data_IF_497375184948
#
_entry.id   IF_497375184948
#
_cell.length_a   1.000
_cell.length_b   1.000
_cell.length_c   1.000
_cell.angle_alpha   90.00
_cell.angle_beta   90.00
_cell.angle_gamma   90.00
#
_symmetry.space_group_name_H-M   'P 1'
#
loop_
_entity.id
_entity.type
_entity.pdbx_description
1 polymer ?
#
# COMPACT_ATOMS: atom_id res chain seq x y z
N UNK A 1 2.56 9.94 14.73
CA UNK A 1 1.15 9.45 14.73
C UNK A 1 0.09 10.40 15.14
N UNK A 2 -0.67 11.04 14.40
CA UNK A 2 -2.02 12.48 14.54
C UNK A 2 -2.18 11.74 15.99
N UNK A 3 -2.09 13.10 16.84
CA UNK A 3 -2.71 12.66 18.10
C UNK A 3 -4.63 12.53 18.08
N UNK A 4 -4.94 11.00 17.77
CA UNK A 4 -6.14 10.72 17.53
C UNK A 4 -6.85 10.16 19.43
N UNK A 5 -7.85 11.27 19.84
CA UNK A 5 -8.60 11.09 20.78
C UNK A 5 -8.92 9.62 21.00
N UNK A 6 -8.83 8.85 22.01
CA UNK A 6 -9.22 7.44 22.24
C UNK A 6 -11.10 7.35 22.26
N UNK A 7 -11.82 8.28 21.28
CA UNK A 7 -13.06 8.22 21.02
C UNK A 7 -13.92 6.91 20.67
N UNK A 8 -15.00 6.61 21.51
CA UNK A 8 -15.66 5.35 21.41
C UNK A 8 -15.91 5.05 19.62
N UNK A 9 -16.31 6.54 18.94
CA UNK A 9 -16.98 6.74 17.63
C UNK A 9 -16.06 6.37 16.24
N UNK A 10 -14.21 6.86 16.86
CA UNK A 10 -13.55 6.21 16.44
C UNK A 10 -13.39 4.79 16.05
N UNK A 11 -13.32 4.12 17.15
CA UNK A 11 -12.91 2.94 17.31
C UNK A 11 -13.95 2.14 16.22
N UNK A 12 -15.13 2.45 16.26
CA UNK A 12 -16.42 2.23 15.55
C UNK A 12 -16.18 2.12 14.09
N UNK A 13 -15.90 3.29 13.77
CA UNK A 13 -15.28 4.18 12.01
C UNK A 13 -14.59 2.97 11.90
N UNK A 14 -12.80 2.82 12.65
CA UNK A 14 -11.91 2.09 11.78
C UNK A 14 -12.15 0.17 11.76
N UNK A 15 -13.21 0.58 12.84
CA UNK A 15 -13.21 -1.31 12.13
C UNK A 15 -14.57 -1.19 11.34
N UNK A 16 -15.25 -0.92 11.31
CA UNK A 16 -16.39 -0.85 9.97
C UNK A 16 -15.35 -0.60 8.32
N UNK A 17 -14.46 -0.05 8.52
CA UNK A 17 -13.52 0.43 7.61
C UNK A 17 -12.66 -0.53 7.18
N UNK A 18 -12.17 -1.47 8.36
CA UNK A 18 -11.47 -2.88 7.90
C UNK A 18 -11.93 -3.77 7.89
N UNK A 19 -13.23 -4.26 8.11
CA UNK A 19 -14.08 -4.89 8.24
C UNK A 19 -14.61 -5.36 6.50
N UNK A 20 -15.02 -3.91 6.32
CA UNK A 20 -14.88 -3.49 4.54
C UNK A 20 -13.63 -3.52 3.69
N UNK A 21 -13.00 -3.29 4.21
CA UNK A 21 -11.57 -3.63 3.38
C UNK A 21 -11.32 -5.00 3.20
N UNK A 22 -11.34 -5.79 3.91
CA UNK A 22 -11.08 -6.79 4.79
C UNK A 22 -11.78 -8.02 3.51
N UNK A 23 -12.93 -7.58 3.64
CA UNK A 23 -14.26 -8.96 3.10
C UNK A 23 -14.90 -8.41 1.80
N UNK A 24 -15.30 -6.80 1.74
CA UNK A 24 -15.77 -6.91 0.72
C UNK A 24 -15.01 -6.40 -0.69
N UNK A 25 -13.92 -5.60 -0.16
CA UNK A 25 -13.11 -5.56 -1.77
C UNK A 25 -12.32 -7.14 -2.35
N UNK A 26 -12.02 -8.03 -1.64
CA UNK A 26 -11.51 -9.16 -2.41
C UNK A 26 -13.08 -9.85 -2.98
N UNK A 27 -14.11 -10.09 -2.41
CA UNK A 27 -15.41 -10.39 -2.66
C UNK A 27 -15.49 -9.50 -4.24
N UNK A 28 -15.13 -8.46 -4.34
CA UNK A 28 -15.71 -7.54 -5.31
C UNK A 28 -14.48 -7.91 -6.36
N UNK A 29 -13.79 -7.86 -6.30
CA UNK A 29 -12.57 -7.84 -6.86
C UNK A 29 -12.81 -9.44 -7.51
N UNK A 30 -13.06 -10.48 -6.81
CA UNK A 30 -13.29 -12.23 -7.35
C UNK A 30 -14.56 -11.86 -8.38
N UNK A 31 -15.66 -11.19 -8.12
CA UNK A 31 -17.03 -11.56 -8.88
C UNK A 31 -16.99 -10.73 -10.11
N UNK A 32 -15.74 -9.67 -10.08
CA UNK A 32 -15.67 -8.79 -11.23
C UNK A 32 -14.34 -9.44 -11.86
N UNK A 33 -13.51 -10.36 -11.54
CA UNK A 33 -12.44 -11.25 -12.24
C UNK A 33 -13.41 -12.72 -12.92
N UNK A 34 -14.40 -12.96 -11.96
CA UNK A 34 -15.17 -13.75 -13.11
C UNK A 34 -15.98 -13.51 -13.68
N UNK A 35 -16.79 -12.12 -13.55
CA UNK A 35 -17.68 -11.73 -14.64
C UNK A 35 -16.84 -11.69 -16.30
N UNK A 36 -15.56 -11.04 -16.01
CA UNK A 36 -14.57 -11.14 -16.87
C UNK A 36 -14.05 -12.31 -17.84
N UNK A 37 -14.26 -13.23 -17.20
CA UNK A 37 -13.66 -14.93 -17.99
C UNK A 37 -14.91 -15.15 -18.40
N UNK A 38 -15.90 -15.17 -17.60
CA UNK A 38 -17.49 -15.62 -18.54
C UNK A 38 -17.96 -14.97 -19.57
N UNK A 39 -17.42 -13.47 -19.41
CA UNK A 39 -18.16 -13.06 -20.52
C UNK A 39 -16.88 -13.10 -21.67
N UNK A 40 -15.54 -13.64 -21.82
CA UNK A 40 -14.46 -13.79 -22.58
C UNK A 40 -15.07 -14.13 -23.93
N UNK A 41 -16.08 -13.56 -24.65
CA UNK A 41 -16.02 -14.04 -26.06
C UNK A 41 -15.01 -13.78 -27.04
N UNK A 42 -15.13 -14.77 -27.72
CA UNK A 42 -14.08 -15.01 -29.34
C UNK A 42 -14.13 -12.80 -29.82
N UNK A 43 -12.86 -12.46 -29.36
CA UNK A 43 -12.95 -11.13 -29.60
C UNK A 43 -12.97 -10.99 -31.15
N UNK A 44 -14.05 -10.62 -31.79
CA UNK A 44 -14.94 -10.51 -32.95
C UNK A 44 -14.95 -8.84 -33.71
N UNK A 45 -13.09 -8.45 -34.20
CA UNK A 45 -13.69 -7.20 -34.78
C UNK A 45 -14.29 -6.62 -36.19
N UNK A 46 -15.38 -6.32 -36.18
CA UNK A 46 -16.42 -6.07 -37.88
C UNK A 46 -16.36 -7.41 -38.61
N UNK A 47 -16.74 -8.89 -38.12
CA UNK A 47 -16.81 -10.00 -38.59
C UNK A 47 -15.48 -10.67 -38.82
N UNK A 48 -14.54 -10.45 -38.43
CA UNK A 48 -13.36 -10.87 -38.67
C UNK A 48 -12.50 -11.79 -37.25
N UNK A 49 -12.13 -12.91 -36.50
CA UNK A 49 -11.81 -13.52 -36.01
C UNK A 49 -10.38 -12.85 -35.50
N UNK A 50 -10.22 -12.18 -34.18
CA UNK A 50 -8.91 -12.09 -33.82
C UNK A 50 -8.05 -13.12 -33.78
N UNK A 51 -6.24 -12.86 -34.40
CA UNK A 51 -5.85 -13.65 -34.45
C UNK A 51 -4.97 -14.41 -33.08
N UNK A 52 -4.91 -15.46 -33.44
CA UNK A 52 -4.55 -16.58 -31.60
C UNK A 52 -3.15 -15.52 -31.45
N UNK A 53 -2.09 -15.19 -31.87
CA UNK A 53 -0.93 -14.33 -31.39
C UNK A 53 -1.15 -13.22 -30.43
N UNK A 54 -2.30 -12.49 -31.24
CA UNK A 54 -2.76 -11.17 -30.25
C UNK A 54 -3.27 -11.50 -28.83
N UNK A 55 -3.90 -12.48 -29.28
CA UNK A 55 -4.68 -13.12 -27.64
C UNK A 55 -3.49 -13.33 -26.50
N UNK A 56 -2.56 -14.47 -27.33
CA UNK A 56 -1.21 -14.60 -26.40
C UNK A 56 -0.83 -13.51 -26.16
N UNK A 57 -0.23 -12.59 -26.65
CA UNK A 57 0.60 -11.18 -26.35
C UNK A 57 -0.58 -10.95 -25.73
N UNK A 58 -1.91 -10.38 -25.48
CA UNK A 58 -2.69 -9.47 -24.34
C UNK A 58 -2.87 -10.41 -23.27
N UNK A 59 -2.43 -11.75 -22.77
CA UNK A 59 -1.99 -12.69 -21.68
C UNK A 59 -0.59 -12.78 -21.45
N UNK A 60 0.00 -12.27 -22.02
CA UNK A 60 1.34 -12.40 -21.62
C UNK A 60 1.52 -10.84 -21.22
N UNK A 61 0.91 -9.34 -21.59
CA UNK A 61 1.16 -8.50 -21.20
C UNK A 61 0.25 -8.35 -19.60
N UNK A 62 -0.93 -8.84 -19.69
CA UNK A 62 -1.50 -8.80 -18.50
C UNK A 62 -0.71 -9.50 -17.35
N UNK A 63 0.01 -11.29 -17.34
CA UNK A 63 0.58 -11.82 -16.75
C UNK A 63 1.99 -11.09 -16.34
N UNK A 64 2.95 -10.33 -17.22
CA UNK A 64 3.81 -9.50 -16.55
C UNK A 64 3.53 -8.39 -15.60
N UNK A 65 2.29 -7.43 -15.31
CA UNK A 65 2.37 -7.04 -14.55
C UNK A 65 2.36 -7.73 -13.22
N UNK A 66 1.57 -9.02 -12.89
CA UNK A 66 1.43 -9.68 -12.00
C UNK A 66 2.54 -10.05 -11.28
N UNK A 67 3.30 -10.57 -12.39
CA UNK A 67 4.19 -11.67 -11.87
C UNK A 67 5.54 -10.46 -11.22
N UNK A 68 5.68 -9.39 -11.48
CA UNK A 68 6.76 -8.24 -11.26
C UNK A 68 6.37 -8.30 -9.44
N UNK A 69 5.33 -8.33 -8.89
CA UNK A 69 5.30 -8.44 -7.06
C UNK A 69 5.59 -9.15 -6.64
N UNK A 70 5.58 -11.04 -7.55
CA UNK A 70 6.40 -12.33 -6.26
C UNK A 70 7.93 -12.18 -7.20
N UNK A 71 8.19 -11.44 -8.19
CA UNK A 71 9.53 -11.51 -8.66
C UNK A 71 10.09 -10.41 -7.74
N UNK A 72 9.94 -9.78 -6.82
CA UNK A 72 10.13 -8.48 -6.24
C UNK A 72 10.36 -9.06 -4.87
N UNK A 73 9.64 -9.66 -4.53
CA UNK A 73 9.42 -10.69 -3.08
C UNK A 73 10.56 -11.76 -2.75
N UNK A 74 10.47 -12.47 -4.18
CA UNK A 74 11.73 -13.31 -4.15
C UNK A 74 12.99 -12.56 -4.31
N UNK A 75 13.71 -12.15 -4.62
CA UNK A 75 14.62 -11.10 -4.98
C UNK A 75 14.59 -10.34 -3.70
N UNK A 76 13.70 -10.01 -2.65
CA UNK A 76 13.96 -9.55 -1.33
C UNK A 76 14.68 -10.87 -0.21
N UNK A 77 13.91 -11.34 -0.36
CA UNK A 77 14.21 -13.08 0.84
C UNK A 77 15.37 -13.60 0.17
N UNK A 78 16.18 -13.45 -0.88
CA UNK A 78 17.55 -14.17 -1.25
C UNK A 78 18.63 -12.94 -1.26
N UNK A 79 17.85 -11.19 -0.96
CA UNK A 79 19.17 -10.50 -0.47
C UNK A 79 19.21 -9.96 0.92
N UNK A 80 18.27 -10.62 1.86
CA UNK A 80 18.56 -10.27 3.53
C UNK A 80 19.23 -12.07 3.47
N UNK A 81 20.04 -11.14 4.89
CA UNK A 81 21.08 -12.82 5.61
C UNK A 81 20.11 -13.28 6.59
N UNK A 82 20.24 -14.97 7.07
CA UNK A 82 19.66 -14.93 7.92
C UNK A 82 18.78 -16.66 7.59
N UNK A 83 18.10 -17.32 8.21
CA UNK A 83 17.18 -18.35 8.38
C UNK A 83 16.18 -17.25 8.05
N UNK A 84 14.95 -18.54 7.11
CA UNK A 84 14.32 -17.92 5.91
C UNK A 84 12.77 -17.95 6.92
N UNK A 85 12.36 -17.86 8.17
CA UNK A 85 11.95 -17.57 8.84
C UNK A 85 11.96 -15.87 9.41
N UNK A 86 13.27 -15.84 10.02
CA UNK A 86 13.98 -14.18 10.25
C UNK A 86 13.52 -13.62 9.15
N UNK A 87 13.59 -13.91 7.72
CA UNK A 87 13.77 -13.31 6.69
C UNK A 87 12.19 -12.73 6.29
N UNK A 88 11.13 -13.41 6.61
CA UNK A 88 9.63 -13.18 6.12
C UNK A 88 9.68 -12.25 7.23
N UNK A 89 9.66 -12.63 8.65
CA UNK A 89 9.62 -12.12 9.97
C UNK A 89 9.73 -10.37 9.82
N UNK A 90 10.99 -10.34 9.13
CA UNK A 90 11.80 -8.72 9.03
C UNK A 90 10.89 -8.14 7.72
N UNK A 91 10.55 -9.10 7.04
CA UNK A 91 10.04 -8.02 5.60
C UNK A 91 8.80 -7.83 5.99
N UNK A 92 8.00 -8.63 6.79
CA UNK A 92 6.37 -8.38 7.36
C UNK A 92 6.45 -7.23 7.70
N UNK A 93 7.30 -6.65 8.21
CA UNK A 93 7.75 -5.09 9.04
C UNK A 93 7.41 -3.90 8.84
N UNK A 94 6.94 -2.78 8.16
CA UNK A 94 6.36 -1.45 7.96
C UNK A 94 7.81 -1.06 8.30
N UNK A 95 8.34 -0.49 7.20
CA UNK A 95 9.75 0.80 7.50
C UNK A 95 9.15 1.74 7.90
N UNK A 96 9.72 1.96 9.24
CA UNK A 96 8.94 3.52 9.55
C UNK A 96 10.17 4.79 8.88
N UNK A 97 9.61 5.80 7.97
CA UNK A 97 10.73 7.07 8.02
C UNK A 97 10.42 7.47 9.04
N UNK A 98 11.56 8.06 9.64
CA UNK A 98 12.08 9.18 10.25
C UNK A 98 11.13 9.94 10.79
N UNK A 99 10.58 10.85 10.07
CA UNK A 99 9.20 11.56 10.32
C UNK A 99 8.08 10.59 10.59
N UNK A 100 8.28 9.60 10.77
CA UNK A 100 6.80 8.43 11.06
C UNK A 100 7.43 8.59 12.32
N UNK A 101 7.95 8.43 12.97
CA UNK A 101 8.57 7.61 14.57
C UNK A 101 7.84 9.60 15.55
N UNK A 102 6.95 8.92 16.22
CA UNK A 102 6.18 9.84 16.94
C UNK A 102 7.67 10.68 18.01
N UNK A 103 8.33 9.69 18.75
CA UNK A 103 9.36 10.13 19.70
C UNK A 103 10.34 11.01 18.60
N UNK A 104 10.85 10.90 17.66
CA UNK A 104 11.62 11.85 16.56
C UNK A 104 10.74 13.41 16.39
N UNK A 105 9.47 13.38 15.71
CA UNK A 105 8.26 14.06 15.49
C UNK A 105 8.10 15.04 16.84
N UNK A 106 7.81 14.55 17.66
CA UNK A 106 7.69 15.14 18.89
C UNK A 106 8.85 16.15 19.45
N UNK A 107 10.09 15.91 19.30
CA UNK A 107 11.78 16.54 19.74
C UNK A 107 11.22 17.58 18.35
N UNK A 108 11.36 17.16 17.38
CA UNK A 108 11.55 18.25 16.29
C UNK A 108 10.37 19.51 16.62
N UNK A 109 9.08 19.00 16.92
CA UNK A 109 8.16 20.02 17.33
C UNK A 109 8.66 20.71 18.51
N UNK A 110 8.70 20.38 19.64
CA UNK A 110 9.39 20.68 20.87
C UNK A 110 10.56 21.46 20.59
N UNK A 111 11.98 21.13 19.32
CA UNK A 111 13.13 22.43 19.16
C UNK A 111 12.00 23.09 18.25
N UNK A 112 11.08 23.17 17.40
CA UNK A 112 10.65 24.19 16.73
C UNK A 112 9.75 25.49 17.48
N UNK A 113 9.56 24.42 18.35
CA UNK A 113 8.76 25.78 18.75
C UNK A 113 9.17 26.66 20.29
N UNK A 114 10.56 25.95 20.61
CA UNK A 114 11.68 26.78 21.25
C UNK A 114 12.25 28.04 20.97
N UNK A 115 12.77 27.66 19.52
CA UNK A 115 12.93 28.58 18.11
C UNK A 115 12.14 29.85 18.26
N UNK A 116 10.84 29.30 17.69
CA UNK A 116 10.25 30.42 17.90
C UNK A 116 9.99 31.33 18.89
N UNK A 117 9.32 30.90 20.04
CA UNK A 117 10.12 31.89 21.25
C UNK A 117 10.96 32.41 21.00
N UNK A 118 12.22 32.05 21.11
CA UNK A 118 13.47 32.72 20.96
C UNK A 118 13.73 33.85 19.70
N UNK A 119 13.12 33.88 19.06
CA UNK A 119 12.74 34.67 17.77
C UNK A 119 12.09 36.07 18.43
N UNK A 120 10.51 35.84 18.55
CA UNK A 120 10.13 36.39 19.10
C UNK A 120 10.25 37.49 20.60
N UNK A 121 11.15 37.15 21.28
CA UNK A 121 11.85 37.76 22.19
C UNK A 121 13.08 38.67 21.72
N UNK A 122 13.74 38.47 20.83
CA UNK A 122 13.95 39.18 19.93
C UNK A 122 14.02 40.37 19.38
N UNK A 123 12.64 40.25 18.66
CA UNK A 123 11.54 40.87 18.05
C UNK A 123 11.16 41.94 19.05
N UNK A 124 11.08 41.46 20.05
CA UNK A 124 9.96 42.14 21.12
C UNK A 124 11.28 43.57 21.98
N UNK A 125 12.32 42.52 22.02
CA UNK A 125 13.53 43.66 22.68
C UNK A 125 13.87 44.48 22.11
N UNK A 126 13.67 44.75 20.34
CA UNK A 126 14.43 45.76 19.64
C UNK A 126 13.76 46.72 19.10
#
# INVERSE_FOLDING_TARGET
>A
MIGYSDNCAYRYIVFYLKCGMIVFAPIFSLTLLIMIIMGYKNITYAGNMYPVWSIVLGWIIGFSIIMIIPCMMVYQIYREKGSLSDRINHLRRPVYKMTQNPAFFNKYMRNWKKDEYSQEYIYIMH
#
